data_IF_223240679839
#
_entry.id   IF_223240679839
#
_cell.length_a   1.000
_cell.length_b   1.000
_cell.length_c   1.000
_cell.angle_alpha   90.00
_cell.angle_beta   90.00
_cell.angle_gamma   90.00
#
_symmetry.space_group_name_H-M   'P 1'
#
loop_
_entity.id
_entity.type
_entity.pdbx_description
1 polymer ?
#
# COMPACT_ATOMS: atom_id res chain seq x y z
N UNK A 1 2.84 1.94 -1.45
CA UNK A 1 4.14 0.83 -2.64
C UNK A 1 4.74 0.45 -1.85
N UNK A 2 5.70 -0.69 -2.08
CA UNK A 2 6.67 -1.82 -1.32
C UNK A 2 7.78 -1.63 -1.83
N UNK A 3 9.01 -1.47 -1.46
CA UNK A 3 10.59 -1.26 -2.27
C UNK A 3 11.25 -2.28 -1.27
N UNK A 4 12.39 -2.83 -1.43
CA UNK A 4 13.15 -4.11 -1.15
C UNK A 4 14.87 -3.20 -1.24
N UNK A 5 15.55 -3.33 -0.08
CA UNK A 5 17.03 -3.33 -0.38
C UNK A 5 17.70 -3.87 0.95
N UNK A 6 19.31 -3.59 0.99
CA UNK A 6 19.86 -4.58 1.48
C UNK A 6 19.92 -5.26 3.08
N UNK A 7 20.43 -5.61 3.48
CA UNK A 7 20.08 -6.10 5.04
C UNK A 7 20.81 -5.21 6.24
N UNK A 8 19.82 -4.43 7.40
CA UNK A 8 20.28 -4.11 8.67
C UNK A 8 20.44 -4.67 9.88
N UNK A 9 21.31 -4.38 11.00
CA UNK A 9 21.08 -5.41 12.37
C UNK A 9 19.80 -5.26 12.99
N UNK A 10 19.67 -6.08 14.01
CA UNK A 10 18.13 -6.07 14.94
C UNK A 10 18.92 -4.97 16.32
N UNK A 11 17.48 -4.94 16.75
CA UNK A 11 16.95 -4.33 18.01
C UNK A 11 15.04 -4.87 18.69
N UNK A 12 15.25 -5.71 19.76
CA UNK A 12 14.12 -6.93 20.32
C UNK A 12 13.67 -6.03 20.76
N UNK A 13 12.34 -5.94 20.46
CA UNK A 13 10.85 -5.35 20.56
C UNK A 13 10.26 -5.87 19.20
N UNK A 14 10.03 -6.68 19.18
CA UNK A 14 8.93 -6.84 17.91
C UNK A 14 8.17 -8.14 18.49
N UNK A 15 6.91 -7.61 18.18
CA UNK A 15 5.83 -8.64 18.51
C UNK A 15 5.66 -9.64 17.26
N UNK A 16 5.91 -10.87 17.85
CA UNK A 16 5.68 -12.26 16.91
C UNK A 16 4.40 -13.02 16.86
N UNK A 17 3.70 -13.03 15.78
CA UNK A 17 2.58 -13.90 15.33
C UNK A 17 2.82 -16.03 15.64
N UNK A 18 2.46 -16.34 16.03
CA UNK A 18 2.14 -17.97 15.89
C UNK A 18 1.63 -18.00 14.10
N UNK A 19 2.78 -18.51 13.29
CA UNK A 19 2.44 -18.23 11.99
C UNK A 19 0.65 -18.98 11.92
N UNK A 20 0.40 -18.23 10.80
CA UNK A 20 -0.87 -19.32 10.43
C UNK A 20 0.17 -20.17 9.57
N UNK A 21 -0.27 -21.62 9.60
CA UNK A 21 0.22 -22.66 8.91
C UNK A 21 0.18 -22.51 7.39
N UNK A 22 1.42 -23.12 7.47
CA UNK A 22 1.92 -22.51 5.44
C UNK A 22 0.93 -23.33 5.03
N UNK A 23 -0.08 -22.54 4.48
CA UNK A 23 -0.69 -23.21 3.16
C UNK A 23 0.14 -23.54 2.19
N UNK A 24 0.11 -24.74 1.72
CA UNK A 24 0.83 -25.07 0.79
C UNK A 24 0.47 -24.75 -0.49
N UNK A 25 -0.64 -24.06 -0.47
CA UNK A 25 -0.97 -23.37 -1.95
C UNK A 25 -1.40 -21.73 -1.44
N UNK A 26 -0.82 -20.77 -2.21
CA UNK A 26 -1.17 -19.55 -2.27
C UNK A 26 -2.56 -18.88 -2.94
N UNK A 27 -3.23 -18.64 -2.20
CA UNK A 27 -4.54 -18.61 -1.96
C UNK A 27 -5.20 -17.70 -3.85
N UNK A 28 -5.44 -18.41 -4.18
CA UNK A 28 -5.88 -17.72 -5.92
C UNK A 28 -7.53 -17.58 -5.73
N UNK A 29 -8.36 -17.10 -5.12
CA UNK A 29 -9.23 -17.12 -4.60
C UNK A 29 -9.61 -15.05 -4.83
N UNK A 30 -8.70 -14.18 -4.51
CA UNK A 30 -9.23 -12.82 -5.28
C UNK A 30 -9.22 -12.78 -6.28
N UNK A 31 -10.35 -12.02 -6.64
CA UNK A 31 -10.66 -11.18 -8.07
C UNK A 31 -9.64 -10.80 -9.00
N UNK A 32 -9.32 -11.05 -9.61
CA UNK A 32 -8.27 -10.21 -10.82
C UNK A 32 -9.39 -9.30 -11.73
N UNK A 33 -9.53 -8.47 -12.18
CA UNK A 33 -10.54 -7.47 -12.97
C UNK A 33 -9.85 -6.51 -13.62
N UNK A 34 -10.09 -7.05 -14.64
CA UNK A 34 -10.02 -5.95 -16.30
C UNK A 34 -10.40 -4.86 -16.33
N UNK A 35 -9.96 -3.96 -16.22
CA UNK A 35 -10.59 -2.38 -16.14
C UNK A 35 -11.53 -2.15 -17.36
N UNK A 36 -10.52 -2.84 -18.41
CA UNK A 36 -11.60 -2.42 -19.91
C UNK A 36 -12.24 -3.72 -20.22
N UNK A 37 -12.50 -4.55 -19.55
CA UNK A 37 -13.76 -5.41 -19.06
C UNK A 37 -15.21 -4.86 -19.29
N UNK A 38 -16.12 -5.15 -20.17
CA UNK A 38 -17.18 -3.96 -20.31
C UNK A 38 -18.19 -4.65 -19.28
N UNK A 39 -17.72 -6.03 -18.37
CA UNK A 39 -18.36 -6.33 -16.93
C UNK A 39 -17.36 -5.88 -15.69
N UNK A 40 -16.82 -5.15 -15.84
CA UNK A 40 -15.28 -4.38 -14.88
C UNK A 40 -16.58 -4.14 -13.94
N UNK A 41 -17.49 -3.53 -14.23
CA UNK A 41 -18.28 -2.51 -12.55
C UNK A 41 -19.52 -3.89 -12.21
N UNK A 42 -19.75 -5.04 -12.76
CA UNK A 42 -20.18 -6.30 -11.77
C UNK A 42 -19.18 -6.57 -11.47
N UNK A 43 -17.98 -6.93 -11.88
CA UNK A 43 -16.85 -8.12 -11.15
C UNK A 43 -16.63 -7.42 -10.29
N UNK A 44 -16.90 -6.04 -9.44
CA UNK A 44 -15.86 -4.95 -8.95
C UNK A 44 -16.66 -4.74 -7.73
N UNK A 45 -18.26 -4.96 -8.35
CA UNK A 45 -19.11 -4.73 -6.88
C UNK A 45 -19.10 -6.44 -6.08
N UNK A 46 -19.20 -7.34 -6.47
CA UNK A 46 -18.62 -8.62 -6.57
C UNK A 46 -17.40 -8.67 -5.20
N UNK A 47 -16.69 -8.49 -5.89
CA UNK A 47 -15.38 -8.53 -4.89
C UNK A 47 -15.26 -7.69 -3.48
N UNK A 48 -16.14 -6.11 -3.58
CA UNK A 48 -16.12 -5.64 -2.93
C UNK A 48 -16.85 -5.78 -1.94
N UNK A 49 -18.30 -6.67 -2.49
CA UNK A 49 -18.96 -7.42 -1.42
C UNK A 49 -18.58 -8.80 -0.62
N UNK A 50 -17.52 -9.14 -1.59
CA UNK A 50 -17.14 -10.37 -1.07
C UNK A 50 -15.73 -10.59 -0.16
N UNK A 51 -14.95 -9.91 -0.62
CA UNK A 51 -13.76 -9.72 -0.51
C UNK A 51 -13.44 -8.22 0.38
N UNK A 52 -14.17 -7.18 -0.07
CA UNK A 52 -13.60 -5.67 0.27
C UNK A 52 -11.96 -5.68 -0.09
N UNK A 53 -11.99 -6.48 -1.42
CA UNK A 53 -9.81 -6.64 -1.91
C UNK A 53 -10.05 -7.47 -3.53
N UNK A 54 -9.78 -6.73 -4.32
CA UNK A 54 -9.06 -7.48 -5.86
C UNK A 54 -7.71 -6.70 -6.20
N UNK A 55 -7.50 -7.44 -7.10
CA UNK A 55 -6.49 -7.03 -8.21
C UNK A 55 -7.12 -6.42 -9.19
N UNK A 56 -6.89 -5.00 -9.67
CA UNK A 56 -6.93 -4.38 -11.26
C UNK A 56 -5.53 -4.87 -11.90
N UNK A 57 -6.37 -5.30 -13.02
CA UNK A 57 -5.29 -5.24 -14.32
C UNK A 57 -5.93 -4.29 -15.29
N UNK A 58 -5.15 -3.60 -16.31
CA UNK A 58 -4.86 -2.85 -17.26
C UNK A 58 -5.69 -1.69 -17.04
N UNK A 59 -5.15 -1.19 -15.70
CA UNK A 59 -5.42 -0.02 -15.23
C UNK A 59 -4.77 1.88 -16.14
N UNK A 60 -4.10 1.00 -17.00
CA UNK A 60 -3.92 2.47 -17.72
C UNK A 60 -2.51 3.06 -17.08
N UNK A 61 -2.05 3.32 -15.90
CA UNK A 61 -0.59 4.07 -15.29
C UNK A 61 0.35 3.38 -16.08
N UNK A 62 1.21 3.95 -16.72
CA UNK A 62 2.48 3.90 -17.53
C UNK A 62 3.38 2.58 -16.45
N UNK A 63 3.94 2.26 -17.22
CA UNK A 63 5.19 1.33 -16.19
C UNK A 63 6.32 1.90 -16.12
N UNK A 64 6.66 3.14 -16.57
CA UNK A 64 7.73 3.96 -16.69
C UNK A 64 7.50 5.13 -15.40
N UNK A 65 6.26 5.74 -15.34
CA UNK A 65 5.51 5.89 -14.05
C UNK A 65 5.94 5.36 -12.66
N UNK A 66 5.67 4.13 -13.09
CA UNK A 66 5.53 3.42 -11.88
C UNK A 66 6.93 3.09 -11.70
N UNK A 67 8.21 2.61 -12.28
CA UNK A 67 9.47 1.88 -12.04
C UNK A 67 10.19 3.12 -11.82
N UNK A 68 9.53 4.44 -11.87
CA UNK A 68 10.81 6.14 -11.58
C UNK A 68 10.77 6.42 -10.33
N UNK A 69 9.11 6.02 -9.69
CA UNK A 69 8.76 6.40 -8.35
C UNK A 69 9.71 4.76 -7.40
N UNK A 70 9.34 3.55 -7.96
CA UNK A 70 10.31 2.60 -7.17
C UNK A 70 12.02 2.90 -7.15
N UNK A 71 12.38 3.66 -7.93
CA UNK A 71 13.84 3.79 -8.58
C UNK A 71 14.18 4.98 -7.13
N UNK A 72 13.36 5.87 -7.26
CA UNK A 72 13.43 7.15 -6.02
C UNK A 72 13.06 6.84 -4.87
N UNK A 73 12.36 5.72 -4.80
CA UNK A 73 12.32 5.47 -3.16
C UNK A 73 12.94 4.23 -2.82
N UNK A 74 13.60 3.51 -3.71
CA UNK A 74 14.81 3.04 -3.37
C UNK A 74 16.06 3.57 -3.28
N UNK A 75 16.34 4.97 -3.58
CA UNK A 75 17.55 5.85 -3.52
C UNK A 75 17.11 6.43 -2.26
N UNK A 76 16.31 6.58 -1.65
CA UNK A 76 15.83 7.23 -0.58
C UNK A 76 16.18 6.07 0.49
N UNK A 77 15.49 5.23 0.48
CA UNK A 77 15.56 4.03 1.34
C UNK A 77 16.89 3.72 1.87
N UNK A 78 17.71 3.96 0.68
CA UNK A 78 19.15 2.99 0.85
C UNK A 78 19.99 3.95 1.19
N UNK A 79 19.84 5.56 1.75
CA UNK A 79 20.35 6.52 2.20
C UNK A 79 20.64 6.05 3.69
N UNK A 80 21.89 6.32 4.41
CA UNK A 80 22.05 6.27 5.56
C UNK A 80 21.00 6.74 6.62
N UNK A 81 21.01 5.71 7.14
CA UNK A 81 20.03 6.33 8.54
C UNK A 81 19.92 7.73 9.17
N UNK A 82 20.51 8.24 9.35
CA UNK A 82 21.39 9.59 9.98
C UNK A 82 20.76 10.79 8.52
N UNK A 83 20.60 10.25 7.79
CA UNK A 83 19.97 11.27 6.23
C UNK A 83 18.64 10.98 6.61
N UNK A 84 17.77 9.95 6.49
CA UNK A 84 16.56 9.63 6.30
C UNK A 84 15.55 10.24 7.41
N UNK A 85 16.67 10.24 8.91
CA UNK A 85 16.00 10.47 9.93
C UNK A 85 15.54 12.39 9.81
N UNK A 86 16.49 12.81 8.92
CA UNK A 86 16.27 14.43 8.79
C UNK A 86 14.52 14.75 8.06
N UNK A 87 14.35 13.77 7.43
CA UNK A 87 13.08 13.77 6.83
C UNK A 87 12.05 13.29 7.91
N UNK A 88 12.16 12.74 8.87
CA UNK A 88 10.67 12.74 9.88
C UNK A 88 10.81 13.89 10.81
N UNK A 89 9.66 13.73 12.00
CA UNK A 89 9.10 12.42 11.92
C UNK A 89 7.70 12.23 11.36
N UNK A 90 7.29 11.39 10.83
CA UNK A 90 5.87 11.27 10.33
C UNK A 90 4.80 11.64 10.67
N UNK A 91 4.69 13.23 11.14
CA UNK A 91 3.42 14.01 11.56
C UNK A 91 3.42 15.60 11.29
N UNK A 92 2.68 15.53 10.38
CA UNK A 92 1.62 14.56 9.38
C UNK A 92 2.81 13.80 8.01
N UNK A 93 3.44 14.48 7.67
CA UNK A 93 4.25 13.70 6.57
C UNK A 93 5.70 13.78 7.08
N UNK A 94 6.14 12.91 6.51
CA UNK A 94 7.85 12.55 6.72
C UNK A 94 7.83 10.93 6.98
N UNK A 95 9.61 10.85 7.50
CA UNK A 95 9.63 9.99 7.29
C UNK A 95 10.01 8.88 8.87
N UNK A 96 9.37 7.55 8.89
CA UNK A 96 9.30 7.30 9.76
C UNK A 96 9.83 5.26 10.11
N UNK A 97 9.84 5.04 10.91
CA UNK A 97 10.54 3.58 11.25
C UNK A 97 10.02 2.60 12.31
N UNK A 98 9.75 1.78 12.46
CA UNK A 98 9.35 0.91 13.30
C UNK A 98 7.79 1.23 14.26
N UNK A 99 7.82 2.34 14.85
CA UNK A 99 6.26 3.32 15.16
C UNK A 99 5.35 3.12 13.88
N UNK A 100 4.06 3.00 14.42
CA UNK A 100 2.95 3.37 13.24
C UNK A 100 1.94 4.07 14.17
N UNK A 101 1.71 5.21 13.88
CA UNK A 101 0.73 5.77 14.44
C UNK A 101 1.06 6.18 15.90
N UNK A 102 0.30 6.92 17.01
CA UNK A 102 0.51 7.35 18.23
C UNK A 102 0.83 6.53 19.25
N UNK A 103 0.03 5.37 18.87
CA UNK A 103 -0.50 4.49 20.12
C UNK A 103 0.33 3.24 20.08
N UNK A 104 1.58 3.40 19.75
CA UNK A 104 2.75 2.52 20.22
C UNK A 104 2.78 1.64 19.22
N UNK A 105 1.93 1.57 18.05
CA UNK A 105 2.08 -0.16 17.16
C UNK A 105 3.42 0.22 16.92
N UNK A 106 3.88 -0.75 16.38
CA UNK A 106 5.40 -1.10 16.14
C UNK A 106 4.94 -2.29 14.66
N UNK A 107 6.34 -2.15 13.75
CA UNK A 107 6.33 -3.13 12.67
C UNK A 107 7.74 -3.04 12.26
N UNK A 108 8.05 -4.21 11.48
CA UNK A 108 8.90 -4.52 10.76
C UNK A 108 9.42 -3.28 9.47
N UNK A 109 9.24 -2.06 9.55
CA UNK A 109 9.29 -1.62 8.73
C UNK A 109 9.83 -0.30 8.53
N UNK A 110 10.29 0.49 7.59
CA UNK A 110 10.40 1.86 7.53
C UNK A 110 9.52 2.33 6.42
N UNK A 111 9.19 3.68 6.45
CA UNK A 111 8.40 4.47 5.86
C UNK A 111 8.55 6.21 5.21
N UNK A 112 7.36 6.46 4.28
CA UNK A 112 7.51 7.86 4.04
C UNK A 112 6.28 8.15 3.78
N UNK A 113 5.54 9.15 4.69
CA UNK A 113 4.18 9.83 4.18
C UNK A 113 4.60 11.37 3.42
N UNK A 114 3.69 10.93 2.41
CA UNK A 114 3.58 11.99 1.78
C UNK A 114 2.63 12.53 0.98
N UNK A 115 2.34 13.89 0.70
CA UNK A 115 1.57 15.10 0.44
C UNK A 115 2.36 15.95 -0.77
N UNK A 116 1.53 15.86 -1.85
CA UNK A 116 2.44 17.00 -2.80
C UNK A 116 3.59 18.28 -2.49
N UNK A 117 3.15 18.90 -1.05
CA UNK A 117 3.33 20.18 -0.43
C UNK A 117 4.78 20.05 0.04
N UNK A 118 5.39 19.34 1.20
CA UNK A 118 5.76 18.93 2.11
C UNK A 118 6.71 18.36 1.86
N UNK A 119 7.69 17.45 1.17
CA UNK A 119 8.68 16.61 1.37
C UNK A 119 9.74 16.86 0.06
N UNK A 120 11.20 17.25 0.78
CA UNK A 120 11.94 17.70 -0.32
C UNK A 120 12.98 16.55 -0.59
N UNK A 121 12.68 15.37 -0.20
CA UNK A 121 13.77 14.63 -0.63
C UNK A 121 13.46 13.41 -1.24
N UNK A 122 12.68 13.35 -2.08
CA UNK A 122 11.98 12.26 -2.95
C UNK A 122 11.73 13.49 -4.61
N UNK A 123 12.42 12.98 -5.43
CA UNK A 123 11.54 14.11 -6.65
C UNK A 123 10.44 14.21 -6.84
N UNK A 124 10.00 15.34 -6.84
CA UNK A 124 8.64 16.00 -6.45
C UNK A 124 7.87 15.69 -8.03
N UNK A 125 8.47 15.27 -9.40
CA UNK A 125 8.31 15.24 -10.38
C UNK A 125 7.63 13.87 -10.21
N UNK A 126 8.56 12.81 -9.72
CA UNK A 126 7.99 11.46 -9.91
C UNK A 126 7.07 11.07 -8.69
N UNK A 127 6.95 12.16 -8.48
CA UNK A 127 5.61 11.82 -6.45
C UNK A 127 4.48 12.09 -7.47
N UNK A 128 3.98 13.62 -8.21
CA UNK A 128 3.61 14.10 -8.34
C UNK A 128 3.05 13.38 -9.85
N UNK A 129 3.67 13.02 -10.83
CA UNK A 129 2.98 12.32 -12.16
C UNK A 129 2.02 10.98 -11.18
N UNK A 130 3.49 10.33 -10.81
CA UNK A 130 2.47 9.02 -10.31
C UNK A 130 1.10 9.04 -9.56
N UNK A 131 0.99 10.15 -8.58
CA UNK A 131 -0.40 10.77 -7.66
C UNK A 131 -1.31 10.75 -8.96
N UNK A 132 -0.86 11.40 -10.24
CA UNK A 132 -1.91 11.90 -10.50
C UNK A 132 -2.11 10.69 -11.40
N UNK A 133 -1.40 9.71 -12.11
CA UNK A 133 -1.91 8.81 -12.76
C UNK A 133 -2.41 7.58 -11.66
N UNK A 134 -2.23 7.08 -10.68
CA UNK A 134 -3.08 7.04 -9.51
C UNK A 134 -4.42 7.24 -9.01
N UNK A 135 -4.44 8.46 -9.34
CA UNK A 135 -5.29 9.36 -8.65
C UNK A 135 -6.89 9.32 -10.27
N UNK A 136 -6.36 9.07 -11.27
CA UNK A 136 -7.50 9.07 -12.45
C UNK A 136 -7.77 6.94 -12.17
N UNK A 137 -7.02 6.71 -11.90
CA UNK A 137 -8.01 5.21 -11.39
C UNK A 137 -8.62 4.97 -10.52
N UNK A 138 -8.10 5.78 -9.33
CA UNK A 138 -9.21 5.19 -8.13
C UNK A 138 -10.42 6.00 -8.39
N UNK A 139 -10.37 7.43 -9.88
CA UNK A 139 -11.63 7.44 -9.61
C UNK A 139 -12.99 6.83 -10.91
N UNK A 140 -11.66 6.57 -11.67
CA UNK A 140 -12.21 5.62 -12.71
C UNK A 140 -13.42 4.24 -11.84
N UNK A 141 -12.53 3.97 -10.84
CA UNK A 141 -12.67 2.99 -10.06
C UNK A 141 -14.14 3.11 -8.98
N UNK A 142 -13.90 4.00 -8.26
CA UNK A 142 -15.24 4.80 -7.56
C UNK A 142 -16.48 4.88 -8.52
N UNK A 143 -16.48 5.65 -9.94
CA UNK A 143 -17.31 5.66 -10.80
C UNK A 143 -17.89 4.24 -11.41
N UNK A 144 -17.19 3.19 -11.35
CA UNK A 144 -17.87 1.77 -11.61
C UNK A 144 -18.50 1.32 -10.61
N UNK A 145 -17.79 1.68 -9.09
CA UNK A 145 -18.94 1.10 -8.25
C UNK A 145 -20.46 2.08 -8.28
N UNK A 146 -20.21 3.20 -8.30
CA UNK A 146 -21.48 4.17 -8.32
C UNK A 146 -23.02 3.59 -9.06
N UNK A 147 -21.69 3.35 -10.74
CA UNK A 147 -22.83 2.62 -11.64
C UNK A 147 -23.23 1.70 -11.54
N UNK A 148 -22.16 0.51 -10.74
CA UNK A 148 -22.43 -0.83 -10.34
C UNK A 148 -23.29 -0.99 -9.06
N UNK A 149 -23.60 0.01 -8.14
CA UNK A 149 -24.55 -0.10 -7.03
C UNK A 149 -25.83 0.74 -8.00
N UNK A 150 -26.16 1.32 -8.99
CA UNK A 150 -27.52 1.77 -9.80
C UNK A 150 -27.88 3.28 -9.09
N UNK A 151 -26.77 4.13 -8.93
CA UNK A 151 -26.64 5.42 -8.06
C UNK A 151 -26.89 6.41 -9.85
N UNK A 152 -27.88 7.34 -9.80
CA UNK A 152 -27.95 7.87 -10.68
C UNK A 152 -26.61 8.92 -11.03
N UNK A 153 -26.02 9.41 -9.96
CA UNK A 153 -24.66 10.77 -10.51
C UNK A 153 -23.23 9.28 -10.31
N UNK A 154 -23.17 9.24 -11.49
CA UNK A 154 -21.79 8.27 -11.41
C UNK A 154 -20.39 8.80 -10.80
N UNK A 155 -20.47 10.12 -10.78
CA UNK A 155 -19.01 10.91 -10.28
C UNK A 155 -19.31 11.13 -8.43
N UNK A 156 -20.73 10.75 -8.04
CA UNK A 156 -20.92 11.32 -6.95
C UNK A 156 -19.81 11.19 -5.79
N UNK A 157 -18.78 10.18 -5.74
CA UNK A 157 -17.70 9.70 -5.09
C UNK A 157 -16.38 10.53 -5.81
N UNK A 158 -16.17 10.45 -6.92
CA UNK A 158 -15.09 10.50 -7.56
C UNK A 158 -14.71 12.36 -7.52
N UNK A 159 -16.01 13.28 -7.39
CA UNK A 159 -16.28 14.53 -7.26
C UNK A 159 -15.74 14.60 -5.86
N UNK A 160 -15.90 14.22 -4.80
CA UNK A 160 -15.31 14.40 -3.40
C UNK A 160 -13.51 13.98 -3.38
N UNK A 161 -13.43 13.00 -4.04
CA UNK A 161 -11.62 12.67 -4.26
C UNK A 161 -11.09 13.66 -4.90
N UNK A 162 -11.82 14.73 -5.68
CA UNK A 162 -11.27 15.67 -6.44
C UNK A 162 -11.27 16.73 -6.07
N UNK A 163 -11.89 17.47 -5.00
CA UNK A 163 -11.64 18.93 -4.12
C UNK A 163 -10.34 18.92 -3.56
N UNK A 164 -10.45 20.61 -3.73
CA UNK A 164 -9.34 20.44 -3.52
C UNK A 164 -8.56 20.13 -1.84
N UNK A 165 -9.77 20.53 -1.20
CA UNK A 165 -10.03 19.89 0.04
C UNK A 165 -9.36 18.74 0.67
N UNK A 166 -9.62 17.48 -0.77
CA UNK A 166 -9.48 16.03 -0.08
C UNK A 166 -8.09 15.76 0.44
N UNK A 167 -8.35 14.96 1.49
CA UNK A 167 -7.42 14.26 2.42
C UNK A 167 -7.02 13.05 1.51
N UNK A 168 -5.57 13.11 1.01
CA UNK A 168 -5.16 11.79 0.62
C UNK A 168 -3.57 11.88 0.62
N UNK A 169 -3.16 10.38 1.37
CA UNK A 169 -1.32 11.08 1.16
C UNK A 169 -1.16 8.81 0.25
N UNK A 170 0.05 9.38 -0.01
CA UNK A 170 0.65 8.50 -0.34
C UNK A 170 1.44 8.27 0.69
N UNK A 171 1.66 6.44 1.03
CA UNK A 171 2.54 6.05 1.55
C UNK A 171 3.98 5.04 1.15
N UNK A 172 5.11 5.22 0.91
CA UNK A 172 5.93 4.30 0.91
C UNK A 172 6.19 3.92 1.97
N UNK A 173 5.82 2.39 1.81
CA UNK A 173 6.45 0.95 2.91
C UNK A 173 7.70 0.54 2.30
N UNK A 174 9.08 0.15 2.94
CA UNK A 174 10.36 -1.25 2.72
C UNK A 174 10.19 -1.42 4.18
N UNK A 175 10.20 -2.91 3.96
CA UNK A 175 10.22 -4.00 4.63
C UNK A 175 11.57 -4.74 4.74
N UNK A 176 12.87 -4.51 5.30
CA UNK A 176 13.77 -4.90 4.93
C UNK A 176 14.07 -5.88 5.11
N UNK A 177 15.03 -6.72 4.72
CA UNK A 177 15.46 -8.10 4.75
C UNK A 177 16.26 -8.02 5.64
N UNK A 178 15.59 -9.11 7.06
CA UNK A 178 16.50 -9.53 8.38
C UNK A 178 17.19 -10.57 8.00
N UNK A 179 18.46 -11.06 8.19
CA UNK A 179 19.62 -11.56 8.27
C UNK A 179 19.37 -13.31 9.19
N UNK A 180 19.12 -12.27 10.70
CA UNK A 180 18.89 -12.84 11.99
C UNK A 180 17.26 -13.70 11.55
N UNK A 181 16.33 -13.65 10.80
CA UNK A 181 15.05 -14.08 10.97
C UNK A 181 15.27 -16.21 9.93
N UNK A 182 16.53 -16.00 9.46
CA UNK A 182 17.23 -17.53 9.70
C UNK A 182 17.25 -18.18 10.72
N UNK A 183 17.76 -17.52 11.77
CA UNK A 183 18.38 -17.74 12.59
C UNK A 183 16.88 -17.94 14.17
N UNK A 184 15.48 -17.03 14.08
CA UNK A 184 14.26 -17.33 15.25
C UNK A 184 13.33 -18.30 14.38
N UNK A 185 13.92 -19.32 14.64
CA UNK A 185 12.81 -20.79 14.53
C UNK A 185 11.75 -20.52 14.24
N UNK A 186 11.14 -20.40 13.20
CA UNK A 186 9.90 -20.42 12.64
C UNK A 186 9.31 -18.93 12.94
N UNK A 187 9.41 -17.97 13.60
CA UNK A 187 9.24 -16.51 13.64
C UNK A 187 9.40 -15.66 12.42
N UNK A 188 7.75 -15.14 12.03
CA UNK A 188 7.70 -14.21 10.73
C UNK A 188 7.13 -12.95 11.61
N UNK A 189 8.42 -11.79 11.59
CA UNK A 189 7.99 -10.73 12.20
C UNK A 189 6.77 -9.81 11.61
N UNK A 190 5.87 -9.24 12.27
CA UNK A 190 5.02 -8.14 11.51
C UNK A 190 5.46 -6.78 10.71
N UNK A 191 5.17 -6.68 9.24
CA UNK A 191 5.86 -6.31 8.55
C UNK A 191 4.86 -4.58 8.93
N UNK A 192 3.49 -4.70 9.01
CA UNK A 192 3.01 -3.80 9.32
C UNK A 192 1.48 -4.51 9.86
N UNK A 193 0.73 -3.93 11.27
CA UNK A 193 -0.35 -4.46 11.88
C UNK A 193 -1.50 -4.78 11.08
N UNK A 194 -2.26 -5.61 11.57
CA UNK A 194 -3.89 -6.44 11.10
C UNK A 194 -4.32 -4.68 10.96
N UNK A 195 -5.12 -4.42 10.43
CA UNK A 195 -6.10 -3.42 10.15
C UNK A 195 -6.61 -2.94 8.62
N UNK A 196 -8.04 -2.24 9.02
CA UNK A 196 -8.62 -1.75 7.86
C UNK A 196 -8.40 -0.17 7.47
N UNK A 197 -7.81 0.07 6.36
CA UNK A 197 -8.11 1.43 6.23
C UNK A 197 -9.55 2.53 6.24
N UNK A 198 -9.14 3.60 6.50
CA UNK A 198 -10.26 4.39 7.19
C UNK A 198 -10.68 5.11 5.76
N UNK A 199 -9.88 5.25 4.94
CA UNK A 199 -10.47 6.11 3.87
C UNK A 199 -11.50 5.30 2.60
N UNK A 200 -11.96 6.53 1.91
CA UNK A 200 -12.69 5.87 0.64
C UNK A 200 -12.08 4.53 0.22
N UNK A 201 -10.96 4.83 -0.52
CA UNK A 201 -10.02 3.09 -1.10
C UNK A 201 -8.96 3.69 -1.25
N UNK A 202 -8.29 2.59 -1.32
CA UNK A 202 -6.52 2.42 -1.26
C UNK A 202 -6.52 1.62 -2.29
N UNK A 203 -5.34 2.23 -2.85
CA UNK A 203 -4.96 1.55 -4.36
C UNK A 203 -3.47 1.27 -4.08
N UNK A 204 -2.73 -0.37 -3.34
CA UNK A 204 -1.63 -0.61 -3.42
C UNK A 204 -1.43 -1.33 -4.53
N UNK A 205 0.79 -0.96 -4.71
CA UNK A 205 1.51 -1.30 -5.86
C UNK A 205 2.57 -2.07 -4.80
N UNK A 206 3.29 -3.22 -5.22
CA UNK A 206 4.04 -3.51 -4.63
C UNK A 206 5.28 -4.18 -5.80
N UNK A 207 6.52 -4.56 -5.29
CA UNK A 207 7.27 -5.10 -6.07
C UNK A 207 7.33 -6.92 -6.22
N UNK A 208 7.71 -8.12 -6.36
CA UNK A 208 7.27 -9.06 -6.40
C UNK A 208 7.88 -9.78 -5.13
N UNK A 209 7.73 -8.85 -3.66
CA UNK A 209 7.92 -9.34 -2.99
C UNK A 209 6.51 -9.80 -1.74
N UNK A 210 6.40 -11.40 -1.70
CA UNK A 210 5.33 -11.70 -0.77
C UNK A 210 5.25 -11.03 0.85
N UNK A 211 4.13 -10.67 0.84
CA UNK A 211 3.81 -10.20 2.58
C UNK A 211 2.26 -9.49 3.22
N UNK A 212 1.94 -9.23 1.89
CA UNK A 212 0.54 -8.85 2.09
C UNK A 212 -0.29 -9.86 2.48
N UNK A 213 -0.78 -9.99 3.27
CA UNK A 213 -2.13 -10.78 3.82
C UNK A 213 -3.59 -10.32 4.01
N UNK A 214 -4.56 -10.97 3.68
CA UNK A 214 -5.81 -10.70 4.43
C UNK A 214 -6.89 -11.31 4.87
N UNK A 215 -7.85 -10.81 5.50
CA UNK A 215 -8.31 -11.63 6.60
C UNK A 215 -9.92 -11.98 5.74
N UNK A 216 -10.12 -13.13 5.55
CA UNK A 216 -11.31 -13.51 5.10
C UNK A 216 -12.35 -13.37 5.80
N UNK A 217 -13.78 -13.47 5.57
CA UNK A 217 -15.44 -13.50 6.34
C UNK A 217 -15.44 -14.49 7.47
N UNK A 218 -14.55 -15.41 7.21
CA UNK A 218 -14.18 -16.73 8.28
C UNK A 218 -13.52 -16.69 8.89
N UNK A 219 -12.20 -15.07 9.35
CA UNK A 219 -11.56 -15.12 9.65
C UNK A 219 -9.97 -15.61 9.79
N UNK A 220 -10.23 -16.34 8.52
CA UNK A 220 -9.14 -16.84 7.59
C UNK A 220 -7.94 -15.87 7.19
N UNK A 221 -6.94 -15.80 7.41
CA UNK A 221 -5.93 -15.09 6.36
C UNK A 221 -5.33 -15.74 5.61
N UNK A 222 -5.08 -15.28 4.16
CA UNK A 222 -4.63 -15.74 3.20
C UNK A 222 -4.09 -14.79 2.28
#
# INVERSE_FOLDING_TARGET
MVVLSKPAPLDDHYASIKTCKPRISVFKGIPSINLRDPKAKTLIIQACQEFGFFKLLNHGVPMETIARLEAEALSFFNLPRSVKDKAGPPNPFGYGTKGIGPNGDVGWIEYLLINTDQNPEISRSAVKDYVMEVKAVAYEVVELIAEGLGIERRDVWSKILREEESDWCLRLNHYPISQDLQALSGRKMIGFGEHTDPQIISLLKSNNTSGLQICLKDGTWV
#
